data_IF_147057139284
#
_entry.id   IF_147057139284
#
_cell.length_a   1.000
_cell.length_b   1.000
_cell.length_c   1.000
_cell.angle_alpha   90.00
_cell.angle_beta   90.00
_cell.angle_gamma   90.00
#
_symmetry.space_group_name_H-M   'P 1'
#
loop_
_entity.id
_entity.type
_entity.pdbx_description
1 polymer ?
#
# COMPACT_ATOMS: atom_id res chain seq x y z
N UNK A 1 -39.70 2.89 19.45
CA UNK A 1 -38.78 3.21 20.60
C UNK A 1 -37.65 2.32 20.49
N UNK A 2 -36.58 2.28 21.47
CA UNK A 2 -35.85 1.70 21.73
C UNK A 2 -35.68 0.16 22.13
N UNK A 3 -37.06 0.04 22.65
CA UNK A 3 -37.36 -1.16 22.93
C UNK A 3 -37.76 -2.26 21.63
N UNK A 4 -37.85 -1.87 20.87
CA UNK A 4 -38.05 -2.48 19.27
C UNK A 4 -36.49 -2.72 19.00
N UNK A 5 -35.21 -1.85 18.81
CA UNK A 5 -34.32 -1.83 18.64
C UNK A 5 -33.31 -2.82 19.41
N UNK A 6 -33.67 -2.92 20.30
CA UNK A 6 -32.88 -3.75 21.20
C UNK A 6 -33.10 -5.40 20.71
N UNK A 7 -34.21 -6.24 20.89
CA UNK A 7 -34.31 -7.23 19.68
C UNK A 7 -33.88 -7.41 18.66
N UNK A 8 -33.89 -6.55 17.53
CA UNK A 8 -33.22 -6.72 16.21
C UNK A 8 -31.77 -6.84 16.55
N UNK A 9 -31.07 -6.15 17.69
CA UNK A 9 -29.88 -6.32 17.41
C UNK A 9 -29.57 -7.48 18.30
N UNK A 10 -29.70 -7.66 19.47
CA UNK A 10 -29.22 -8.91 19.87
C UNK A 10 -29.93 -10.35 19.09
N UNK A 11 -30.81 -10.39 18.06
CA UNK A 11 -31.06 -11.40 17.32
C UNK A 11 -30.08 -11.36 16.57
N UNK A 12 -29.36 -10.04 15.81
CA UNK A 12 -28.29 -10.11 14.70
C UNK A 12 -27.08 -11.18 15.56
N UNK A 13 -26.88 -10.28 16.74
CA UNK A 13 -25.46 -10.52 17.49
C UNK A 13 -25.65 -12.12 17.67
N UNK A 14 -27.19 -12.62 17.98
CA UNK A 14 -26.90 -14.43 17.75
C UNK A 14 -26.87 -15.04 16.64
N UNK A 15 -27.49 -14.31 15.44
CA UNK A 15 -27.36 -14.78 14.51
C UNK A 15 -25.56 -14.93 13.96
N UNK A 16 -25.08 -13.67 14.19
CA UNK A 16 -23.86 -13.79 13.95
C UNK A 16 -22.93 -14.60 14.58
N UNK A 17 -23.09 -15.15 16.00
CA UNK A 17 -22.35 -15.49 16.68
C UNK A 17 -22.78 -16.82 16.81
N UNK A 18 -24.02 -17.29 16.05
CA UNK A 18 -24.04 -19.08 15.90
C UNK A 18 -23.23 -19.68 14.51
N UNK A 19 -22.76 -18.69 13.62
CA UNK A 19 -21.84 -18.76 12.78
C UNK A 19 -20.57 -19.22 13.02
N UNK A 20 -20.23 -17.94 13.99
CA UNK A 20 -19.04 -17.96 14.56
C UNK A 20 -18.50 -18.39 15.73
N UNK A 21 -18.84 -20.04 16.34
CA UNK A 21 -18.37 -20.04 18.00
C UNK A 21 -17.43 -19.88 18.27
N UNK A 22 -16.32 -19.88 17.97
CA UNK A 22 -15.22 -19.57 18.56
C UNK A 22 -14.87 -18.05 18.62
N UNK A 23 -15.19 -17.69 18.83
CA UNK A 23 -15.58 -15.84 18.78
C UNK A 23 -15.86 -15.64 20.24
N UNK A 24 -15.22 -14.48 20.73
CA UNK A 24 -15.99 -13.99 22.07
C UNK A 24 -16.68 -13.01 22.20
N UNK A 25 -17.42 -12.68 23.05
CA UNK A 25 -18.80 -11.42 23.12
C UNK A 25 -18.02 -9.98 22.55
N UNK A 26 -16.58 -9.87 22.93
CA UNK A 26 -16.00 -8.76 22.52
C UNK A 26 -15.77 -8.45 20.73
N UNK A 27 -15.23 -9.61 20.62
CA UNK A 27 -14.98 -9.91 19.07
C UNK A 27 -16.60 -9.82 18.44
N UNK A 28 -17.36 -10.53 18.25
CA UNK A 28 -18.82 -10.34 18.45
C UNK A 28 -19.04 -8.48 18.51
N UNK A 29 -18.82 -7.70 19.58
CA UNK A 29 -19.54 -6.90 19.88
C UNK A 29 -18.77 -6.09 18.40
N UNK A 30 -17.53 -5.99 18.70
CA UNK A 30 -16.61 -5.38 17.55
C UNK A 30 -17.23 -4.98 16.36
N UNK A 31 -17.26 -6.89 15.45
CA UNK A 31 -17.33 -6.85 14.68
C UNK A 31 -18.77 -6.07 14.52
N UNK A 32 -20.16 -6.23 15.30
CA UNK A 32 -20.87 -5.22 15.12
C UNK A 32 -21.03 -3.91 14.91
N UNK A 33 -19.96 -3.50 15.64
CA UNK A 33 -19.65 -1.89 15.62
C UNK A 33 -18.57 -0.97 14.20
N UNK A 34 -18.16 -2.43 14.18
CA UNK A 34 -17.18 -1.74 12.92
C UNK A 34 -17.41 -2.24 11.48
N UNK A 35 -18.85 -2.75 11.81
CA UNK A 35 -19.40 -2.60 10.17
C UNK A 35 -21.01 -2.42 10.35
N UNK A 36 -20.75 -1.80 10.89
CA UNK A 36 -22.18 -0.97 10.67
C UNK A 36 -22.12 0.14 9.97
N UNK A 37 -23.45 0.10 8.93
CA UNK A 37 -24.20 1.43 8.21
C UNK A 37 -23.61 2.72 9.15
N UNK A 38 -22.79 3.28 8.95
CA UNK A 38 -22.30 4.59 9.50
C UNK A 38 -23.66 6.11 9.21
N UNK A 39 -24.35 5.72 10.02
CA UNK A 39 -25.65 7.14 9.62
C UNK A 39 -25.50 8.10 10.33
N UNK A 40 -25.50 9.80 9.63
CA UNK A 40 -25.07 11.37 10.44
C UNK A 40 -23.72 11.61 10.59
N UNK A 41 -23.18 11.49 10.99
CA UNK A 41 -21.96 12.84 11.07
C UNK A 41 -21.11 11.40 11.02
N UNK A 42 -19.88 11.08 10.04
CA UNK A 42 -18.79 10.15 9.37
C UNK A 42 -18.24 9.91 11.35
N UNK A 43 -18.31 8.59 11.15
CA UNK A 43 -17.65 8.10 12.62
C UNK A 43 -18.72 7.54 13.79
N UNK A 44 -18.47 7.25 15.16
CA UNK A 44 -19.40 7.08 16.12
C UNK A 44 -19.95 8.81 16.37
N UNK A 45 -21.30 8.41 16.37
CA UNK A 45 -21.94 10.13 16.84
C UNK A 45 -23.24 9.12 17.93
N UNK A 46 -23.61 10.57 19.06
CA UNK A 46 -24.18 10.13 20.21
C UNK A 46 -25.75 9.92 19.85
N UNK A 47 -26.02 10.06 18.79
CA UNK A 47 -27.93 9.89 18.08
C UNK A 47 -28.22 8.11 17.57
N UNK A 48 -27.01 7.58 16.62
CA UNK A 48 -26.64 6.71 16.17
C UNK A 48 -25.59 5.57 16.23
N UNK A 49 -24.99 5.95 16.91
CA UNK A 49 -23.78 5.13 17.70
C UNK A 49 -22.77 5.09 16.94
N UNK A 50 -22.52 3.81 16.31
CA UNK A 50 -21.93 3.33 15.00
C UNK A 50 -22.96 2.86 13.75
N UNK A 51 -23.99 3.32 13.96
CA UNK A 51 -24.99 3.02 12.95
C UNK A 51 -25.72 1.97 12.71
N UNK A 52 -26.26 1.91 11.50
CA UNK A 52 -27.14 0.47 11.45
C UNK A 52 -26.12 -0.63 11.43
N UNK A 53 -26.73 -1.53 12.06
CA UNK A 53 -26.14 -3.42 12.24
C UNK A 53 -26.92 -3.81 11.09
N UNK A 54 -25.52 -4.67 10.66
CA UNK A 54 -25.79 -5.41 9.03
C UNK A 54 -25.33 -6.52 9.47
N UNK A 55 -25.75 -7.84 9.71
CA UNK A 55 -25.67 -9.47 10.00
C UNK A 55 -24.49 -9.85 9.27
N UNK A 56 -24.89 -9.51 7.39
CA UNK A 56 -24.02 -9.79 6.36
C UNK A 56 -22.50 -9.31 6.75
N UNK A 57 -22.43 -7.72 6.67
CA UNK A 57 -21.03 -7.30 6.55
C UNK A 57 -20.42 -7.24 8.25
N UNK A 58 -21.06 -7.85 9.59
CA UNK A 58 -20.83 -8.52 10.56
C UNK A 58 -19.78 -9.53 10.47
N UNK A 59 -20.79 -10.55 10.07
CA UNK A 59 -19.80 -11.69 9.41
C UNK A 59 -18.94 -11.80 8.20
N UNK A 60 -19.17 -11.21 7.58
CA UNK A 60 -17.89 -10.88 6.35
C UNK A 60 -16.47 -9.91 6.95
N UNK A 61 -16.80 -9.45 7.92
CA UNK A 61 -15.73 -8.32 9.06
C UNK A 61 -15.01 -9.33 9.76
N UNK A 62 -15.84 -9.99 10.47
CA UNK A 62 -14.98 -11.35 11.41
C UNK A 62 -14.26 -12.25 10.10
N UNK A 63 -14.77 -13.25 8.76
CA UNK A 63 -14.36 -13.87 7.77
C UNK A 63 -12.86 -13.08 7.62
N UNK A 64 -13.12 -12.30 7.13
CA UNK A 64 -12.11 -10.83 6.82
C UNK A 64 -10.71 -10.83 8.05
N UNK A 65 -11.03 -11.17 8.98
CA UNK A 65 -9.98 -11.12 10.19
C UNK A 65 -8.55 -11.91 9.75
N UNK A 66 -8.06 -10.70 8.65
CA UNK A 66 -6.63 -10.66 8.57
C UNK A 66 -5.94 -10.38 10.03
N UNK A 67 -5.15 -11.09 10.85
CA UNK A 67 -4.96 -11.24 12.31
C UNK A 67 -4.73 -9.11 12.45
N UNK A 68 -5.49 -8.75 12.72
CA UNK A 68 -5.02 -6.97 13.25
C UNK A 68 -3.98 -7.06 14.07
N UNK A 69 -3.25 -7.87 14.77
CA UNK A 69 -2.02 -8.70 15.50
C UNK A 69 -0.83 -8.80 14.70
N UNK A 70 -0.96 -8.35 13.79
CA UNK A 70 0.37 -7.90 12.94
C UNK A 70 1.00 -6.79 14.07
N UNK A 71 2.18 -7.49 15.08
CA UNK A 71 2.69 -6.49 16.06
C UNK A 71 2.86 -5.28 15.18
N UNK A 72 2.88 -3.98 15.99
CA UNK A 72 3.15 -2.65 15.71
C UNK A 72 4.87 -2.45 15.94
N UNK A 73 5.39 -3.73 15.74
CA UNK A 73 6.33 -3.79 15.57
C UNK A 73 7.13 -3.73 14.24
N UNK A 74 7.03 -3.42 13.17
CA UNK A 74 8.44 -3.47 11.93
C UNK A 74 9.06 -2.09 12.35
N UNK A 75 9.96 -2.58 12.47
CA UNK A 75 11.43 -1.74 13.34
C UNK A 75 11.41 -0.83 12.24
N UNK A 76 11.70 0.15 12.24
CA UNK A 76 11.36 1.47 10.99
C UNK A 76 13.30 1.28 10.67
N UNK A 77 13.97 -0.12 10.70
CA UNK A 77 14.96 0.24 10.43
C UNK A 77 15.03 -0.52 9.01
N UNK A 78 14.88 0.00 7.58
CA UNK A 78 15.32 -0.35 6.66
C UNK A 78 17.26 0.57 6.66
N UNK A 79 18.02 0.25 6.65
CA UNK A 79 19.17 0.27 6.42
C UNK A 79 19.74 1.06 5.16
N UNK A 80 19.44 2.50 5.44
CA UNK A 80 20.07 3.60 3.80
C UNK A 80 21.27 2.79 3.45
N UNK A 81 21.81 1.94 3.11
CA UNK A 81 22.93 1.43 2.15
C UNK A 81 22.62 1.26 1.28
N UNK A 82 22.33 2.32 0.67
CA UNK A 82 22.59 2.14 -0.66
C UNK A 82 24.09 3.06 -1.38
N UNK A 83 24.93 1.74 -1.31
CA UNK A 83 26.68 2.38 -1.90
C UNK A 83 26.45 3.03 -3.05
N UNK A 84 25.97 4.37 -3.28
CA UNK A 84 26.26 4.67 -5.00
C UNK A 84 27.52 4.86 -5.56
N UNK A 85 28.03 3.38 -6.02
CA UNK A 85 29.35 3.26 -6.69
C UNK A 85 28.84 2.84 -7.65
N UNK A 86 28.36 3.57 -9.09
CA UNK A 86 28.41 2.97 -10.51
C UNK A 86 29.87 3.06 -10.53
N UNK A 87 30.85 2.41 -10.94
CA UNK A 87 32.33 2.71 -11.51
C UNK A 87 31.86 2.92 -13.16
N UNK A 88 32.36 4.56 -13.58
CA UNK A 88 32.11 5.12 -14.42
C UNK A 88 33.56 4.71 -15.35
N UNK A 89 33.51 3.26 -16.11
CA UNK A 89 34.20 2.76 -17.09
C UNK A 89 33.73 3.04 -18.57
N UNK A 90 34.34 4.38 -19.09
CA UNK A 90 34.50 4.82 -19.97
C UNK A 90 36.02 5.46 -20.57
N UNK A 91 36.78 4.59 -21.20
CA UNK A 91 37.18 4.81 -21.69
C UNK A 91 37.29 6.04 -22.80
N UNK A 92 37.83 6.78 -23.03
CA UNK A 92 37.08 8.23 -24.22
C UNK A 92 38.65 8.43 -24.82
N UNK A 93 38.84 7.81 -25.85
CA UNK A 93 40.09 7.91 -26.95
C UNK A 93 40.34 7.33 -28.13
N UNK A 94 39.09 7.48 -28.78
CA UNK A 94 39.14 7.17 -29.96
C UNK A 94 40.74 8.36 -30.86
N UNK A 95 41.37 7.34 -31.81
CA UNK A 95 42.33 7.84 -32.03
C UNK A 95 42.14 9.07 -33.32
N UNK A 96 42.48 10.21 -33.40
CA UNK A 96 42.27 10.83 -34.37
C UNK A 96 43.58 10.64 -35.47
N UNK A 97 43.89 10.05 -35.85
CA UNK A 97 44.43 10.03 -36.94
C UNK A 97 43.59 10.54 -38.14
N UNK A 98 44.37 12.02 -38.64
CA UNK A 98 43.62 12.69 -39.87
C UNK A 98 45.41 13.73 -40.32
N UNK A 99 46.20 12.33 -41.51
CA UNK A 99 47.25 13.37 -41.62
C UNK A 99 46.96 14.40 -42.38
N UNK A 100 47.28 15.47 -42.83
CA UNK A 100 46.89 16.94 -43.55
C UNK A 100 48.44 17.50 -43.39
N UNK A 101 48.75 17.26 -45.27
CA UNK A 101 49.29 17.67 -45.66
C UNK A 101 50.01 17.13 -47.11
N UNK A 102 49.72 17.72 -47.80
CA UNK A 102 49.62 17.68 -49.83
C UNK A 102 50.94 17.74 -50.34
N UNK A 103 51.39 17.12 -51.03
CA UNK A 103 52.99 17.38 -51.51
C UNK A 103 52.85 18.87 -52.47
N UNK A 104 53.64 19.78 -52.58
CA UNK A 104 53.38 21.11 -53.04
C UNK A 104 55.11 20.12 -54.73
N UNK A 105 53.80 19.68 -55.75
CA UNK A 105 55.26 19.88 -57.07
C UNK A 105 54.49 21.31 -57.67
N UNK A 106 55.31 22.20 -57.45
CA UNK A 106 56.00 23.24 -58.74
C UNK A 106 57.06 22.64 -59.33
N UNK A 107 56.24 22.61 -60.80
CA UNK A 107 57.57 22.16 -61.69
C UNK A 107 57.71 23.45 -62.55
N UNK A 108 59.53 23.59 -62.07
CA UNK A 108 60.34 24.56 -63.03
C UNK A 108 61.13 23.85 -63.99
N UNK A 109 61.11 24.53 -65.27
CA UNK A 109 61.18 24.41 -66.91
C UNK A 109 62.45 23.58 -67.09
N UNK A 110 62.50 22.55 -68.49
CA UNK A 110 63.55 22.65 -69.18
C UNK A 110 64.41 23.79 -69.68
N UNK A 111 65.66 23.44 -70.18
CA UNK A 111 66.09 23.62 -71.10
C UNK A 111 68.07 23.66 -70.62
N UNK A 112 68.33 22.77 -71.83
CA UNK A 112 69.67 22.96 -72.87
C UNK A 112 70.99 22.58 -71.76
#
# INVERSE_FOLDING_TARGET
GTSMASPHVAGVAALVWSINLSKTNLEIRNALEQSAQDLGATGRDDLYGHGLVLADAANNYLANEIPSQLPSQLPSQLPSDVPSQLPSDVPSQLPSNVPSQLPSDVPSQPAT
#
